data_IF_938212066339
#
_entry.id   IF_938212066339
#
_cell.length_a   1.000
_cell.length_b   1.000
_cell.length_c   1.000
_cell.angle_alpha   90.00
_cell.angle_beta   90.00
_cell.angle_gamma   90.00
#
_symmetry.space_group_name_H-M   'P 1'
#
loop_
_entity.id
_entity.type
_entity.pdbx_description
1 polymer ?
#
# COMPACT_ATOMS: atom_id res chain seq x y z
N UNK A 1 34.17 34.90 -49.47
CA UNK A 1 33.28 35.44 -48.08
C UNK A 1 32.35 34.84 -48.02
N UNK A 2 31.52 34.67 -49.41
CA UNK A 2 30.02 33.54 -49.16
C UNK A 2 30.35 31.84 -48.11
N UNK A 3 31.45 31.17 -48.40
CA UNK A 3 31.57 29.75 -47.63
C UNK A 3 31.63 29.97 -46.25
N UNK A 4 32.26 31.24 -45.75
CA UNK A 4 32.56 31.60 -44.26
C UNK A 4 31.25 31.53 -43.66
N UNK A 5 30.25 32.02 -44.31
CA UNK A 5 28.95 32.57 -43.92
C UNK A 5 27.81 30.67 -43.69
N UNK A 6 28.24 30.14 -44.62
CA UNK A 6 27.52 28.93 -45.01
C UNK A 6 27.86 28.17 -43.89
N UNK A 7 29.03 28.00 -43.55
CA UNK A 7 29.62 27.37 -42.19
C UNK A 7 29.07 27.58 -41.12
N UNK A 8 28.92 28.77 -40.89
CA UNK A 8 29.17 29.66 -39.61
C UNK A 8 27.46 28.93 -38.67
N UNK A 9 26.62 28.65 -39.91
CA UNK A 9 24.90 28.92 -40.38
C UNK A 9 24.89 27.04 -40.08
N UNK A 10 25.62 26.67 -40.45
CA UNK A 10 25.63 24.90 -40.26
C UNK A 10 25.72 24.67 -38.87
N UNK A 11 26.93 25.59 -38.03
CA UNK A 11 27.27 25.49 -36.70
C UNK A 11 26.58 25.42 -35.77
N UNK A 12 25.59 26.56 -36.01
CA UNK A 12 24.71 27.24 -35.26
C UNK A 12 23.20 26.16 -35.31
N UNK A 13 23.20 25.93 -36.66
CA UNK A 13 22.31 24.97 -36.33
C UNK A 13 22.29 23.28 -36.40
N UNK A 14 23.40 23.21 -36.01
CA UNK A 14 23.98 21.76 -34.96
C UNK A 14 24.21 21.74 -33.51
N UNK A 15 24.06 23.14 -32.66
CA UNK A 15 24.22 23.42 -31.61
C UNK A 15 22.90 23.78 -31.37
N UNK A 16 22.03 24.27 -32.04
CA UNK A 16 20.32 24.11 -31.59
C UNK A 16 19.70 23.20 -31.88
N UNK A 17 20.27 21.78 -32.54
CA UNK A 17 19.58 21.06 -32.53
C UNK A 17 20.27 20.07 -31.42
N UNK A 18 21.27 20.04 -31.54
CA UNK A 18 22.12 19.60 -29.47
C UNK A 18 21.06 19.55 -28.24
N UNK A 19 21.24 21.49 -28.26
CA UNK A 19 20.06 21.99 -27.35
C UNK A 19 18.99 21.71 -27.41
N UNK A 20 18.50 21.48 -28.11
CA UNK A 20 17.13 20.13 -28.14
C UNK A 20 16.83 18.88 -27.71
N UNK A 21 17.62 18.14 -28.40
CA UNK A 21 17.87 16.88 -27.93
C UNK A 21 18.09 17.10 -26.31
N UNK A 22 19.36 17.99 -25.64
CA UNK A 22 19.54 18.14 -24.55
C UNK A 22 18.22 18.27 -23.50
N UNK A 23 17.22 18.98 -23.68
CA UNK A 23 16.03 19.46 -23.46
C UNK A 23 15.18 18.27 -23.20
N UNK A 24 14.96 17.16 -23.94
CA UNK A 24 13.98 15.90 -24.40
C UNK A 24 14.77 15.01 -23.00
N UNK A 25 15.51 15.10 -22.37
CA UNK A 25 15.65 14.06 -21.36
C UNK A 25 15.57 14.78 -20.04
N UNK A 26 14.43 15.16 -19.87
CA UNK A 26 14.08 15.61 -18.16
C UNK A 26 14.30 14.78 -17.63
N UNK A 27 15.36 14.86 -16.78
CA UNK A 27 15.52 13.76 -16.09
C UNK A 27 14.13 13.93 -14.89
N UNK A 28 12.93 13.66 -14.91
CA UNK A 28 12.33 13.64 -14.32
C UNK A 28 11.43 12.29 -13.83
N UNK A 29 11.98 11.15 -13.79
CA UNK A 29 12.41 10.18 -12.82
C UNK A 29 12.62 10.58 -11.26
N UNK A 30 12.01 11.73 -11.12
CA UNK A 30 12.50 12.04 -9.78
C UNK A 30 11.28 10.97 -8.19
N UNK A 31 12.79 10.38 -7.90
CA UNK A 31 12.08 8.77 -7.63
C UNK A 31 11.40 9.68 -6.19
N UNK A 32 9.95 9.35 -6.41
CA UNK A 32 9.56 9.89 -5.73
C UNK A 32 9.59 8.52 -4.32
N UNK A 33 9.85 9.21 -3.26
CA UNK A 33 9.99 8.03 -1.86
C UNK A 33 9.11 8.66 -0.89
N UNK A 34 8.41 8.06 -0.20
CA UNK A 34 8.21 8.63 1.27
C UNK A 34 7.73 7.35 1.77
N UNK A 35 8.24 7.78 3.40
CA UNK A 35 8.59 6.92 4.64
C UNK A 35 7.50 7.02 5.63
N UNK A 36 6.77 5.78 6.24
CA UNK A 36 6.05 6.20 6.47
C UNK A 36 6.51 5.17 8.10
N UNK A 37 5.78 5.84 9.04
CA UNK A 37 6.59 5.07 10.98
C UNK A 37 5.20 4.89 11.31
N UNK A 38 4.51 4.09 12.22
CA UNK A 38 3.81 3.89 12.39
C UNK A 38 3.99 2.51 14.12
N UNK A 39 3.04 2.95 15.01
CA UNK A 39 3.53 3.04 16.04
C UNK A 39 2.32 1.70 16.05
N UNK A 40 2.44 0.39 16.70
CA UNK A 40 1.42 -0.20 17.10
C UNK A 40 1.44 -0.74 18.67
N UNK A 41 0.32 -0.38 18.92
CA UNK A 41 0.06 -0.36 20.25
C UNK A 41 -1.01 -1.75 20.86
N UNK A 42 -0.81 -2.69 21.38
CA UNK A 42 -1.66 -4.00 21.76
C UNK A 42 -1.56 -4.53 23.44
N UNK A 43 -2.43 -4.05 23.85
CA UNK A 43 -2.05 -4.11 25.31
C UNK A 43 -0.98 -3.28 25.78
N UNK A 44 -0.14 -4.02 26.62
CA UNK A 44 0.84 -3.18 27.15
C UNK A 44 2.40 -2.99 26.48
N UNK A 45 2.48 -3.97 24.48
CA UNK A 45 3.16 -4.14 24.19
C UNK A 45 3.05 -3.33 22.88
N UNK A 46 4.04 -2.57 22.62
CA UNK A 46 3.79 -1.46 21.95
C UNK A 46 5.02 -2.03 21.04
N UNK A 47 5.00 -1.68 19.17
CA UNK A 47 6.19 -2.28 17.99
C UNK A 47 6.27 -1.07 17.07
N UNK A 48 7.23 -0.78 16.44
CA UNK A 48 7.42 0.00 15.26
C UNK A 48 7.23 -0.17 14.00
N UNK A 49 6.44 -0.03 13.02
CA UNK A 49 6.24 -0.52 11.89
C UNK A 49 6.81 0.55 10.60
N UNK A 50 7.98 0.32 10.09
CA UNK A 50 8.30 1.40 9.17
C UNK A 50 7.92 1.37 7.79
N UNK A 51 6.89 1.54 6.59
CA UNK A 51 7.02 1.53 5.35
C UNK A 51 7.54 2.42 4.85
N UNK A 52 8.54 1.77 3.68
CA UNK A 52 8.71 2.66 2.43
C UNK A 52 8.06 2.77 0.89
N UNK A 53 7.45 3.64 0.88
CA UNK A 53 7.27 3.84 -0.93
C UNK A 53 7.75 4.11 -1.48
N UNK A 54 8.22 3.50 -2.44
CA UNK A 54 8.50 3.73 -3.82
C UNK A 54 7.74 3.84 -4.97
N UNK A 55 7.75 5.35 -5.90
CA UNK A 55 6.92 5.45 -7.22
C UNK A 55 7.84 4.84 -7.86
N UNK A 56 7.67 4.07 -9.12
CA UNK A 56 8.72 3.44 -10.09
C UNK A 56 7.35 3.95 -11.44
N UNK A 57 8.26 3.80 -12.33
CA UNK A 57 7.28 4.29 -14.03
C UNK A 57 5.87 4.30 -13.68
N UNK A 58 5.71 2.52 -14.02
CA UNK A 58 4.02 2.43 -13.95
C UNK A 58 3.74 2.07 -12.47
N UNK A 59 4.39 1.45 -11.58
CA UNK A 59 4.07 0.83 -10.10
C UNK A 59 4.66 1.33 -9.00
N UNK A 60 3.50 1.19 -8.09
CA UNK A 60 4.83 1.67 -6.44
C UNK A 60 5.09 0.21 -6.23
N UNK A 61 6.55 0.24 -5.34
CA UNK A 61 6.69 -0.22 -4.51
C UNK A 61 6.56 -0.01 -3.16
N UNK A 62 6.60 -0.93 -2.25
CA UNK A 62 6.06 -0.98 -0.93
C UNK A 62 6.82 -1.85 0.08
N UNK A 63 7.96 -1.25 0.81
CA UNK A 63 8.64 -2.42 1.77
C UNK A 63 8.30 -1.91 3.17
N UNK A 64 7.49 -2.99 3.90
CA UNK A 64 7.09 -2.46 5.44
C UNK A 64 8.13 -3.75 6.08
N UNK A 65 8.69 -3.20 7.05
CA UNK A 65 9.94 -3.99 7.92
C UNK A 65 8.91 -3.21 9.60
N UNK A 66 9.00 -4.85 10.18
CA UNK A 66 8.72 -5.05 11.69
C UNK A 66 9.00 -5.73 12.47
N UNK A 67 9.24 -5.68 13.38
CA UNK A 67 9.74 -6.72 14.10
C UNK A 67 9.27 -8.49 14.03
N UNK A 68 8.57 -8.51 13.45
CA UNK A 68 8.22 -9.92 12.91
C UNK A 68 8.98 -10.52 11.31
N UNK A 69 9.06 -9.41 10.60
CA UNK A 69 9.93 -9.33 9.48
C UNK A 69 9.99 -8.07 8.29
N UNK A 70 10.34 -8.46 7.02
CA UNK A 70 9.77 -7.34 5.64
C UNK A 70 8.55 -8.13 5.21
N UNK A 71 8.03 -7.63 4.40
CA UNK A 71 6.70 -7.41 3.69
C UNK A 71 7.02 -6.79 2.53
N UNK A 72 7.54 -7.42 1.28
CA UNK A 72 7.39 -6.43 0.14
C UNK A 72 6.38 -6.72 -0.87
N UNK A 73 5.72 -5.11 -1.03
CA UNK A 73 4.26 -5.45 -1.70
C UNK A 73 4.10 -4.41 -3.31
N UNK A 74 4.40 -4.64 -4.74
CA UNK A 74 3.51 -3.73 -5.55
C UNK A 74 2.29 -3.55 -6.12
N UNK A 75 2.24 -2.73 -6.15
CA UNK A 75 0.92 -1.95 -6.63
C UNK A 75 1.00 -1.75 -8.17
N UNK A 76 0.34 -1.24 -8.94
CA UNK A 76 -0.25 -0.95 -10.31
C UNK A 76 -0.15 0.95 -9.56
N UNK A 77 -0.23 1.91 -10.83
CA UNK A 77 -0.65 3.00 -10.64
C UNK A 77 -1.88 3.04 -10.11
N UNK A 78 -2.70 2.32 -10.13
CA UNK A 78 -4.24 2.57 -9.89
C UNK A 78 -4.12 2.02 -8.58
N UNK A 79 -3.37 1.74 -7.61
CA UNK A 79 -2.67 1.72 -6.34
C UNK A 79 -3.73 -0.22 -6.30
N UNK A 80 -3.69 -0.99 -6.89
CA UNK A 80 -4.15 -2.30 -7.21
C UNK A 80 -3.18 -3.50 -7.10
N UNK A 81 -3.21 -4.25 -5.37
CA UNK A 81 -2.03 -5.20 -5.10
C UNK A 81 -2.02 -5.86 -6.45
N UNK A 82 -0.17 -6.13 -7.18
CA UNK A 82 -0.25 -7.08 -7.83
C UNK A 82 0.63 -8.69 -7.19
N UNK A 83 1.38 -8.12 -6.73
CA UNK A 83 2.27 -9.34 -5.66
C UNK A 83 2.64 -8.52 -4.16
N UNK A 84 3.06 -9.49 -3.15
CA UNK A 84 2.95 -9.99 -1.66
C UNK A 84 4.22 -10.46 -1.43
N UNK A 85 5.29 -10.07 -1.11
CA UNK A 85 6.36 -10.92 -0.28
C UNK A 85 6.56 -11.42 1.03
N UNK A 86 6.26 -12.30 1.94
CA UNK A 86 6.19 -12.03 3.25
C UNK A 86 7.79 -12.82 3.83
N UNK A 87 8.53 -12.37 4.63
CA UNK A 87 9.95 -12.61 5.14
C UNK A 87 9.77 -12.80 6.77
N UNK A 88 9.79 -13.61 7.36
CA UNK A 88 10.03 -13.60 8.39
C UNK A 88 10.95 -14.75 9.06
N UNK A 89 12.14 -14.30 10.11
CA UNK A 89 12.45 -15.32 10.71
C UNK A 89 11.63 -15.96 11.70
N UNK A 90 11.47 -14.84 12.49
CA UNK A 90 10.53 -15.32 13.69
C UNK A 90 9.60 -16.58 13.75
N UNK A 91 8.99 -16.03 12.09
CA UNK A 91 7.73 -17.00 11.98
C UNK A 91 7.69 -18.45 10.78
N UNK A 92 9.52 -18.17 10.75
CA UNK A 92 10.12 -19.46 9.64
C UNK A 92 9.00 -19.22 8.33
N UNK A 93 9.08 -18.02 7.63
CA UNK A 93 8.19 -18.01 6.55
C UNK A 93 9.49 -17.03 5.43
N UNK A 94 8.90 -17.33 4.29
CA UNK A 94 9.48 -16.90 3.36
C UNK A 94 8.65 -17.29 2.07
N UNK A 95 7.43 -16.05 1.67
CA UNK A 95 6.55 -17.02 0.97
C UNK A 95 5.67 -15.71 -0.20
N UNK A 96 5.40 -16.01 -1.10
CA UNK A 96 5.00 -14.54 -2.45
C UNK A 96 3.38 -15.46 -2.92
N UNK A 97 2.34 -14.08 -2.98
CA UNK A 97 1.48 -14.09 -3.24
C UNK A 97 1.97 -13.44 -4.94
N UNK A 98 1.46 -13.93 -5.78
CA UNK A 98 1.12 -13.28 -7.28
C UNK A 98 -0.30 -13.10 -7.65
N UNK A 99 -0.75 -12.27 -8.04
CA UNK A 99 -2.11 -12.32 -9.01
C UNK A 99 -2.15 -11.91 -10.12
N UNK A 100 -2.79 -12.52 -11.25
CA UNK A 100 -3.19 -11.93 -12.74
C UNK A 100 -4.80 -11.86 -12.52
N UNK A 101 -5.29 -11.09 -12.99
CA UNK A 101 -6.75 -10.96 -12.56
C UNK A 101 -7.51 -10.98 -11.41
N UNK A 102 -8.13 -12.05 -11.20
CA UNK A 102 -8.80 -12.86 -9.97
C UNK A 102 -7.62 -14.27 -10.10
N UNK A 103 -6.95 -14.85 -10.62
CA UNK A 103 -6.18 -15.94 -9.99
C UNK A 103 -4.43 -15.33 -9.36
N UNK A 104 -5.08 -16.03 -7.89
CA UNK A 104 -3.89 -15.38 -6.95
C UNK A 104 -2.96 -16.53 -6.88
N UNK A 105 -1.88 -16.88 -6.48
CA UNK A 105 -1.01 -17.95 -6.57
C UNK A 105 -0.15 -17.80 -5.35
N UNK A 106 -0.08 -18.30 -4.29
CA UNK A 106 0.59 -18.63 -3.03
C UNK A 106 1.51 -19.73 -3.76
N UNK A 107 2.90 -19.19 -3.34
CA UNK A 107 4.00 -20.33 -2.87
C UNK A 107 5.37 -19.77 -2.33
N UNK A 108 5.31 -20.84 -1.56
CA UNK A 108 6.72 -20.89 -0.72
C UNK A 108 7.25 -21.54 0.35
N UNK A 109 7.70 -21.00 1.76
CA UNK A 109 7.28 -21.86 3.36
C UNK A 109 6.63 -20.71 3.79
N UNK A 110 5.58 -21.40 4.63
CA UNK A 110 5.16 -20.30 5.53
C UNK A 110 5.29 -21.52 7.07
N UNK A 111 5.50 -20.98 8.37
CA UNK A 111 5.44 -21.47 9.81
C UNK A 111 6.28 -22.54 9.26
N UNK A 112 7.69 -23.15 8.49
CA UNK A 112 8.17 -23.58 8.19
C UNK A 112 7.69 -24.72 6.92
N UNK A 113 6.40 -24.67 6.68
CA UNK A 113 5.61 -25.77 6.22
C UNK A 113 5.84 -25.38 4.81
N UNK A 114 6.66 -26.02 3.68
CA UNK A 114 6.08 -25.79 2.19
C UNK A 114 4.69 -25.45 1.49
N UNK A 115 4.35 -24.33 0.82
CA UNK A 115 3.28 -24.04 0.33
C UNK A 115 3.06 -23.89 -1.08
N UNK A 116 1.97 -23.93 -1.89
CA UNK A 116 1.65 -24.03 -2.87
C UNK A 116 0.08 -24.35 -3.47
N UNK A 117 -0.36 -23.18 -3.36
CA UNK A 117 -1.98 -22.86 -3.16
C UNK A 117 -2.41 -22.28 -4.74
N UNK A 118 -3.30 -22.03 -5.41
CA UNK A 118 -3.84 -21.47 -6.56
C UNK A 118 -5.73 -20.74 -5.93
N UNK A 119 -5.69 -19.95 -6.56
CA UNK A 119 -7.14 -19.06 -5.94
C UNK A 119 -7.64 -18.34 -7.11
N UNK A 120 -9.39 -18.88 -6.82
CA UNK A 120 -9.98 -17.72 -7.64
C UNK A 120 -10.75 -16.83 -7.53
N UNK A 121 -10.70 -15.64 -7.14
CA UNK A 121 -11.06 -15.21 -6.39
C UNK A 121 -12.27 -14.39 -6.77
N UNK A 122 -13.25 -14.10 -5.62
CA UNK A 122 -14.68 -13.54 -5.96
C UNK A 122 -14.77 -12.25 -6.63
N UNK A 123 -14.06 -11.76 -5.81
CA UNK A 123 -13.48 -9.81 -5.80
C UNK A 123 -12.04 -9.47 -5.90
N UNK A 124 -12.24 -8.14 -5.82
CA UNK A 124 -10.48 -7.99 -5.84
C UNK A 124 -9.97 -8.39 -4.53
N UNK A 125 -8.49 -8.67 -4.65
CA UNK A 125 -7.91 -8.98 -3.07
C UNK A 125 -7.16 -7.27 -2.63
N UNK A 126 -7.26 -7.54 -1.86
CA UNK A 126 -6.88 -5.85 -0.70
C UNK A 126 -6.37 -6.69 0.73
N UNK A 127 -5.21 -7.26 0.64
CA UNK A 127 -4.21 -7.94 1.77
C UNK A 127 -3.79 -7.06 2.67
N UNK A 128 -3.31 -5.84 2.17
CA UNK A 128 -3.40 -4.31 3.21
C UNK A 128 -3.84 -2.93 3.15
N UNK A 129 -4.44 -2.70 4.48
CA UNK A 129 -5.35 -1.59 4.30
C UNK A 129 -4.48 -0.20 4.39
N UNK A 130 -3.57 0.26 4.54
CA UNK A 130 -2.41 1.04 4.76
C UNK A 130 -2.19 1.66 2.96
N UNK A 131 -2.56 0.65 2.08
CA UNK A 131 -2.45 1.31 0.54
C UNK A 131 -3.99 0.92 -0.10
N UNK A 132 -4.20 -0.79 0.19
CA UNK A 132 -5.58 -0.97 -0.89
C UNK A 132 -6.20 -1.11 -0.81
N UNK A 133 -6.91 0.31 -0.12
CA UNK A 133 -8.36 1.44 -0.13
C UNK A 133 -8.06 2.42 -0.53
N UNK A 134 -7.21 2.82 -1.22
CA UNK A 134 -6.60 4.13 -1.99
C UNK A 134 -8.10 4.07 -2.93
N UNK A 135 -8.44 3.29 -3.81
CA UNK A 135 -8.86 3.35 -5.34
C UNK A 135 -10.67 3.93 -4.48
N UNK A 136 -10.92 3.05 -3.33
CA UNK A 136 -12.09 3.37 -2.61
C UNK A 136 -12.74 4.25 -2.19
N UNK A 137 -10.92 5.09 -1.76
CA UNK A 137 -11.39 6.17 -0.96
C UNK A 137 -11.02 7.50 -1.92
N UNK A 138 -10.91 6.81 -2.77
CA UNK A 138 -11.08 8.39 -4.38
C UNK A 138 -12.57 8.27 -4.81
N UNK A 139 -12.86 7.46 -4.54
CA UNK A 139 -14.10 7.30 -5.53
C UNK A 139 -15.36 7.65 -4.52
N UNK A 140 -16.48 8.00 -5.35
CA UNK A 140 -18.34 8.50 -4.73
C UNK A 140 -18.70 7.38 -4.07
N UNK A 141 -18.26 5.78 -4.22
CA UNK A 141 -18.73 4.88 -3.34
C UNK A 141 -18.77 5.05 -2.01
N UNK A 142 -19.89 4.54 -1.18
CA UNK A 142 -20.07 4.44 0.41
C UNK A 142 -19.84 3.27 0.81
N UNK A 143 -19.90 1.74 -0.17
CA UNK A 143 -19.49 0.47 0.40
C UNK A 143 -18.64 0.18 -0.80
N UNK A 144 -17.65 -0.88 0.02
CA UNK A 144 -16.82 -1.13 -1.17
C UNK A 144 -16.19 -2.90 -0.15
N UNK A 145 -16.60 -3.89 -1.68
CA UNK A 145 -16.62 -5.27 -1.01
C UNK A 145 -15.07 -5.87 -1.45
N UNK A 146 -14.57 -6.36 -1.00
CA UNK A 146 -13.01 -7.23 -1.27
C UNK A 146 -12.77 -8.29 -0.76
N UNK A 147 -11.84 -9.38 -1.23
CA UNK A 147 -11.34 -10.24 -0.59
C UNK A 147 -9.96 -10.11 0.13
N UNK A 148 -9.43 -10.85 1.10
CA UNK A 148 -8.40 -11.00 1.68
C UNK A 148 -8.24 -12.51 2.12
N UNK A 149 -6.67 -13.00 2.19
CA UNK A 149 -6.68 -14.10 2.81
C UNK A 149 -6.44 -14.30 4.21
N UNK A 150 -6.52 -15.15 5.02
CA UNK A 150 -6.24 -14.92 6.59
C UNK A 150 -5.11 -15.51 6.82
N UNK A 151 -4.25 -14.65 7.18
CA UNK A 151 -3.08 -14.51 8.00
C UNK A 151 -2.75 -16.32 8.56
N UNK A 152 -3.07 -17.11 9.12
CA UNK A 152 -2.82 -17.63 9.77
C UNK A 152 -2.96 -18.90 9.16
N UNK A 153 -3.99 -19.32 7.89
CA UNK A 153 -4.32 -20.36 7.39
C UNK A 153 -4.08 -20.40 5.79
N UNK A 154 -4.45 -18.85 5.48
CA UNK A 154 -4.68 -18.47 3.72
C UNK A 154 -6.01 -18.62 3.70
N UNK A 155 -7.30 -18.91 4.07
CA UNK A 155 -8.29 -19.09 3.85
C UNK A 155 -8.74 -17.83 3.09
N UNK A 156 -9.64 -17.63 1.72
CA UNK A 156 -10.24 -16.48 1.51
C UNK A 156 -11.43 -16.42 2.05
N UNK A 157 -11.26 -14.64 2.57
CA UNK A 157 -12.40 -14.14 3.47
C UNK A 157 -12.94 -12.82 2.60
N UNK A 158 -14.70 -12.39 2.29
CA UNK A 158 -14.55 -11.53 2.04
C UNK A 158 -15.26 -10.59 3.46
N UNK A 159 -14.49 -9.11 3.00
CA UNK A 159 -15.01 -7.82 3.74
C UNK A 159 -15.71 -6.85 2.81
N UNK A 160 -16.31 -6.07 3.28
CA UNK A 160 -16.50 -5.17 3.06
C UNK A 160 -16.26 -3.41 4.26
N UNK A 161 -15.95 -2.60 2.85
CA UNK A 161 -15.36 -1.33 3.52
C UNK A 161 -16.44 -0.15 3.14
N UNK A 162 -16.82 0.55 4.30
CA UNK A 162 -18.08 1.77 4.19
C UNK A 162 -17.35 3.09 4.82
N UNK A 163 -17.42 3.71 4.38
CA UNK A 163 -16.75 5.20 4.66
C UNK A 163 -18.32 5.74 5.81
N UNK A 164 -17.76 6.32 7.27
CA UNK A 164 -18.44 6.47 8.41
C UNK A 164 -18.21 7.71 8.44
N UNK A 165 -18.64 8.65 7.71
CA UNK A 165 -18.21 10.11 8.00
C UNK A 165 -16.73 10.65 8.25
N UNK A 166 -16.84 12.33 7.92
CA UNK A 166 -15.14 12.71 8.22
C UNK A 166 -15.36 13.07 9.71
N UNK A 167 -14.30 13.11 10.37
CA UNK A 167 -13.90 13.57 11.39
C UNK A 167 -12.32 14.37 11.77
N UNK A 168 -12.07 15.10 12.50
CA UNK A 168 -10.66 15.86 12.99
C UNK A 168 -10.25 15.00 14.15
N UNK A 169 -9.04 14.01 13.64
CA UNK A 169 -8.14 14.02 14.84
C UNK A 169 -6.50 14.10 14.98
N UNK A 170 -6.61 14.25 16.38
CA UNK A 170 -5.14 15.23 16.47
C UNK A 170 -4.20 13.66 17.15
N UNK A 171 -3.39 13.41 16.59
CA UNK A 171 -2.09 12.51 16.56
C UNK A 171 -0.97 13.29 17.10
N UNK A 172 -0.21 13.28 17.63
CA UNK A 172 1.00 14.34 18.74
C UNK A 172 0.80 15.48 18.12
N UNK A 173 1.49 16.62 17.77
CA UNK A 173 1.09 18.11 17.61
C UNK A 173 0.16 18.12 16.26
N UNK A 174 0.13 16.93 15.36
CA UNK A 174 -1.29 17.18 13.99
C UNK A 174 -2.12 16.73 14.19
N UNK A 175 -2.98 17.86 13.52
CA UNK A 175 -4.65 17.69 13.27
C UNK A 175 -4.83 17.01 12.14
N UNK A 176 -5.62 15.65 11.62
CA UNK A 176 -5.74 15.71 10.52
C UNK A 176 -7.05 15.97 10.44
N UNK A 177 -7.24 15.55 9.22
CA UNK A 177 -8.96 15.88 8.71
C UNK A 177 -9.10 14.18 8.16
N UNK A 178 -9.77 13.45 8.69
CA UNK A 178 -9.39 12.32 8.60
C UNK A 178 -11.25 11.68 7.57
N UNK A 179 -11.07 10.59 6.75
CA UNK A 179 -12.62 9.77 6.12
C UNK A 179 -12.23 8.68 7.38
N UNK A 180 -13.29 8.30 8.33
CA UNK A 180 -13.30 7.57 8.54
C UNK A 180 -14.08 6.27 8.08
N UNK A 181 -13.12 4.73 7.81
CA UNK A 181 -14.12 3.73 7.57
C UNK A 181 -13.94 2.64 8.39
N UNK A 182 -15.00 1.81 8.25
CA UNK A 182 -15.46 0.25 8.62
C UNK A 182 -15.32 -0.63 8.18
N UNK A 183 -14.18 -1.60 8.57
CA UNK A 183 -13.69 -2.60 7.49
C UNK A 183 -14.72 -4.06 8.79
N UNK A 184 -15.60 -4.61 8.04
CA UNK A 184 -16.11 -5.48 8.62
C UNK A 184 -16.33 -6.90 7.82
N UNK A 185 -16.63 -8.19 8.67
CA UNK A 185 -17.34 -9.27 7.73
C UNK A 185 -18.38 -8.96 7.33
N UNK A 186 -18.96 -9.74 5.91
CA UNK A 186 -20.36 -8.94 5.28
C UNK A 186 -21.70 -9.60 6.77
N UNK A 187 -23.28 -9.15 6.69
CA UNK A 187 -24.06 -10.00 7.19
C UNK A 187 -23.60 -9.72 8.88
N UNK A 188 -24.45 -11.23 9.34
CA UNK A 188 -24.57 -11.67 10.97
C UNK A 188 -23.25 -11.43 10.99
N UNK A 189 -22.17 -11.46 10.69
CA UNK A 189 -20.45 -11.85 10.79
C UNK A 189 -19.98 -10.73 11.89
N UNK A 190 -20.73 -9.68 10.65
CA UNK A 190 -19.73 -8.34 11.26
C UNK A 190 -19.51 -8.18 12.75
N UNK A 191 -20.40 -9.40 13.91
CA UNK A 191 -20.40 -8.83 15.14
C UNK A 191 -19.02 -9.40 15.24
N UNK A 192 -18.73 -10.70 14.88
CA UNK A 192 -17.09 -11.39 15.17
C UNK A 192 -15.90 -10.62 14.90
N UNK A 193 -16.05 -9.91 14.02
CA UNK A 193 -14.65 -8.95 13.55
C UNK A 193 -14.74 -7.82 12.44
N UNK A 194 -14.21 -6.91 13.28
CA UNK A 194 -14.49 -5.15 12.82
C UNK A 194 -13.30 -4.37 13.09
N UNK A 195 -13.33 -3.43 11.82
CA UNK A 195 -11.89 -2.52 12.14
C UNK A 195 -12.15 -1.51 11.77
N UNK A 196 -11.39 -0.41 12.37
CA UNK A 196 -11.99 1.37 11.89
C UNK A 196 -10.63 1.73 11.53
N UNK A 197 -10.38 2.04 10.09
CA UNK A 197 -9.44 2.71 9.93
C UNK A 197 -9.80 4.53 9.38
N UNK A 198 -8.56 5.15 9.78
CA UNK A 198 -9.09 6.69 9.51
C UNK A 198 -7.93 6.85 8.72
N UNK A 199 -8.14 7.99 7.29
CA UNK A 199 -7.61 7.97 6.55
C UNK A 199 -7.51 9.68 6.07
N UNK A 200 -6.57 9.85 5.84
CA UNK A 200 -6.35 11.49 5.68
C UNK A 200 -6.92 12.02 4.40
N UNK A 201 -8.01 12.46 4.65
CA UNK A 201 -8.73 13.17 3.03
C UNK A 201 -7.66 13.89 2.35
N UNK A 202 -6.78 14.76 2.35
CA UNK A 202 -6.03 15.00 1.33
C UNK A 202 -5.35 13.86 0.57
N UNK A 203 -4.26 12.76 1.31
CA UNK A 203 -3.54 12.19 0.88
C UNK A 203 -4.03 10.76 0.64
N UNK A 204 -5.36 10.07 1.31
CA UNK A 204 -5.48 9.21 1.38
C UNK A 204 -4.34 8.49 2.67
N UNK A 205 -3.52 8.76 3.32
CA UNK A 205 -2.05 8.07 4.04
C UNK A 205 -3.45 7.63 5.14
N UNK A 206 -3.10 6.67 5.43
CA UNK A 206 -3.71 5.91 6.96
C UNK A 206 -3.40 6.33 7.73
N UNK A 207 -3.75 7.62 8.85
CA UNK A 207 -3.55 7.95 9.61
C UNK A 207 -3.76 7.03 11.12
N UNK A 208 -5.01 6.24 11.51
CA UNK A 208 -5.24 5.53 12.33
C UNK A 208 -5.94 4.66 11.76
N UNK A 209 -5.41 2.80 12.84
CA UNK A 209 -6.08 2.09 12.22
C UNK A 209 -6.60 1.33 13.73
N UNK A 210 -7.43 0.50 14.04
CA UNK A 210 -8.36 -0.22 15.00
C UNK A 210 -8.92 -1.55 14.84
N UNK A 211 -8.08 -2.11 15.12
CA UNK A 211 -8.54 -4.06 15.01
C UNK A 211 -8.51 -4.87 16.49
N UNK A 212 -9.03 -5.49 16.76
CA UNK A 212 -8.94 -6.61 17.32
C UNK A 212 -8.67 -7.91 17.02
N UNK A 213 -8.57 -9.12 17.20
CA UNK A 213 -8.20 -10.92 16.65
C UNK A 213 -9.43 -11.51 16.86
N UNK A 214 -10.09 -10.56 17.48
CA UNK A 214 -11.62 -11.47 17.53
C UNK A 214 -12.24 -10.95 18.68
N UNK A 215 -13.51 -11.96 19.22
CA UNK A 215 -14.18 -11.50 20.45
C UNK A 215 -13.33 -11.57 21.53
N UNK A 216 -12.86 -10.45 22.84
CA UNK A 216 -12.40 -10.97 24.00
C UNK A 216 -10.76 -10.63 23.87
N UNK A 217 -10.21 -10.63 22.95
CA UNK A 217 -8.72 -10.19 22.25
C UNK A 217 -8.64 -8.61 22.55
N UNK A 218 -7.28 -8.48 22.97
CA UNK A 218 -7.17 -6.74 23.27
C UNK A 218 -6.76 -6.22 21.76
N UNK A 219 -7.45 -5.17 22.25
CA UNK A 219 -7.51 -4.60 20.74
C UNK A 219 -6.24 -3.85 20.31
N UNK A 220 -5.58 -3.93 19.18
CA UNK A 220 -4.72 -3.44 18.72
C UNK A 220 -4.92 -2.17 18.24
N UNK A 221 -3.95 -0.97 18.15
CA UNK A 221 -4.01 0.12 17.60
C UNK A 221 -2.33 0.64 16.72
N UNK A 222 -2.79 0.93 15.71
CA UNK A 222 -1.73 1.25 14.88
C UNK A 222 -2.09 3.08 14.18
N UNK A 223 -1.14 3.83 14.66
CA UNK A 223 -1.15 5.41 14.83
C UNK A 223 0.11 5.67 14.17
N UNK A 224 0.12 6.49 12.92
CA UNK A 224 0.95 7.35 12.07
C UNK A 224 1.99 7.85 12.96
N UNK A 225 3.19 8.03 13.35
CA UNK A 225 3.79 8.33 13.65
C UNK A 225 4.43 9.80 13.06
N UNK A 226 5.24 9.18 12.05
CA UNK A 226 6.16 10.34 11.20
C UNK A 226 5.70 9.99 9.82
N UNK A 227 5.82 11.27 9.10
CA UNK A 227 6.01 10.85 7.46
C UNK A 227 6.96 11.67 6.77
N UNK A 228 7.93 11.22 5.86
CA UNK A 228 8.79 11.70 5.36
C UNK A 228 8.78 11.56 3.47
#
# INVERSE_FOLDING_TARGET
MLDVQKNMKKKYYLIILLLLALTSFTITDVFYKKTYVYKNITGNTETTNTLLMKKKKDDYSITETSDLGITNSVYSFKYVLKEMHVQSAKEDSDYKFTINKRKLSLKGRAFGRKIKREYTLADRWVQDFTFGLRPFLNSKRQNYSFVILSPNDFTTNELIASKDGIEKIKIGDTTYNTQRVKITLPGFKSMFWKADAWYDLGTFDLVKYRANKGPGTPMSTLVLDSKK
#
